data_IF_107636846641
#
_entry.id   IF_107636846641
#
_cell.length_a   1.000
_cell.length_b   1.000
_cell.length_c   1.000
_cell.angle_alpha   90.00
_cell.angle_beta   90.00
_cell.angle_gamma   90.00
#
_symmetry.space_group_name_H-M   'P 1'
#
loop_
_entity.id
_entity.type
_entity.pdbx_description
1 polymer ?
#
# COMPACT_ATOMS: atom_id res chain seq x y z
N UNK A 1 -5.26 76.84 31.40
CA UNK A 1 -4.63 75.89 31.74
C UNK A 1 -5.36 74.45 31.50
N UNK A 2 -5.37 74.25 30.26
CA UNK A 2 -5.96 72.83 29.64
C UNK A 2 -4.64 71.84 29.73
N UNK A 3 -4.78 70.78 30.03
CA UNK A 3 -3.69 69.65 30.25
C UNK A 3 -4.22 68.65 29.58
N UNK A 4 -3.70 68.50 28.02
CA UNK A 4 -3.83 67.11 27.24
C UNK A 4 -3.51 65.88 27.58
N UNK A 5 -4.34 65.16 27.97
CA UNK A 5 -4.34 63.74 28.62
C UNK A 5 -4.13 62.70 26.83
N UNK A 6 -3.05 63.10 26.39
CA UNK A 6 -2.95 62.22 25.34
C UNK A 6 -2.85 60.70 25.62
N UNK A 7 -4.07 59.83 26.10
CA UNK A 7 -3.85 58.10 26.39
C UNK A 7 -3.49 57.65 24.83
N UNK A 8 -2.19 57.37 24.55
CA UNK A 8 -1.42 56.20 23.54
C UNK A 8 -2.60 54.88 24.01
N UNK A 9 -3.35 54.69 22.76
CA UNK A 9 -4.29 53.03 22.89
C UNK A 9 -2.62 52.63 21.93
N UNK A 10 -2.04 51.48 22.72
CA UNK A 10 -1.28 50.56 22.43
C UNK A 10 -2.04 49.41 21.57
N UNK A 11 -2.42 49.65 20.23
CA UNK A 11 -2.88 48.33 19.21
C UNK A 11 -2.07 47.27 19.30
N UNK A 12 -2.19 46.30 20.30
CA UNK A 12 -2.12 45.29 19.63
C UNK A 12 -2.29 44.54 18.28
N UNK A 13 -0.88 44.38 17.74
CA UNK A 13 -1.18 44.21 16.40
C UNK A 13 -1.52 42.06 16.92
N UNK A 14 -2.65 41.48 16.22
CA UNK A 14 -2.68 40.11 16.64
C UNK A 14 -1.53 39.21 16.19
N UNK A 15 -0.66 38.41 17.00
CA UNK A 15 0.10 37.28 16.92
C UNK A 15 -0.07 36.96 15.50
N UNK A 16 0.74 36.69 14.50
CA UNK A 16 0.86 35.95 13.09
C UNK A 16 0.55 34.91 13.46
N UNK A 17 -0.62 34.25 12.73
CA UNK A 17 -1.28 32.86 13.29
C UNK A 17 0.34 31.87 12.78
N UNK A 18 0.48 31.14 13.61
CA UNK A 18 1.81 29.69 13.28
C UNK A 18 0.94 29.01 12.30
N UNK A 19 1.83 29.06 10.77
CA UNK A 19 1.57 28.70 9.82
C UNK A 19 1.62 27.03 9.92
N UNK A 20 -0.10 27.33 9.95
CA UNK A 20 -0.33 25.31 9.73
C UNK A 20 0.06 24.68 8.88
N UNK A 21 1.35 24.78 8.34
CA UNK A 21 1.76 24.03 7.16
C UNK A 21 1.27 22.43 7.54
N UNK A 22 0.32 22.45 6.45
CA UNK A 22 -0.66 20.68 6.34
C UNK A 22 0.30 19.77 6.30
N UNK A 23 0.66 19.03 6.94
CA UNK A 23 2.11 17.72 6.61
C UNK A 23 1.75 17.33 5.34
N UNK A 24 2.53 16.94 4.97
CA UNK A 24 2.36 16.19 3.46
C UNK A 24 3.75 14.89 3.17
N UNK A 25 3.36 14.14 2.49
CA UNK A 25 3.91 13.03 2.67
C UNK A 25 3.96 12.04 1.36
N UNK A 26 5.32 11.80 0.79
CA UNK A 26 5.22 10.64 -0.05
C UNK A 26 4.71 9.38 -0.22
N UNK A 27 4.64 8.98 -1.31
CA UNK A 27 3.86 7.56 -1.33
C UNK A 27 4.69 6.22 -2.18
N UNK A 28 5.24 5.20 -1.43
CA UNK A 28 5.71 4.27 -2.08
C UNK A 28 5.03 2.85 -2.52
N UNK A 29 4.95 2.20 -3.57
CA UNK A 29 4.19 1.37 -4.14
C UNK A 29 5.70 0.11 -4.52
N UNK A 30 5.31 -0.91 -3.48
CA UNK A 30 6.51 -2.04 -4.66
C UNK A 30 5.13 -2.88 -5.47
N UNK A 31 5.72 -2.70 -6.71
CA UNK A 31 5.07 -3.51 -7.49
C UNK A 31 5.65 -4.69 -8.27
N UNK A 32 4.60 -5.93 -8.24
CA UNK A 32 5.41 -6.97 -8.74
C UNK A 32 4.80 -6.64 -10.13
N UNK A 33 5.24 -7.86 -11.02
CA UNK A 33 4.56 -8.58 -12.03
C UNK A 33 3.14 -8.16 -12.63
N UNK A 34 2.23 -9.36 -11.66
CA UNK A 34 0.70 -9.54 -11.45
C UNK A 34 0.24 -8.00 -11.10
N UNK A 35 0.30 -7.02 -10.87
CA UNK A 35 0.15 -5.71 -10.34
C UNK A 35 0.76 -4.79 -11.20
N UNK A 36 1.43 -4.90 -12.15
CA UNK A 36 1.61 -4.07 -13.12
C UNK A 36 0.66 -3.10 -13.69
N UNK A 37 -0.26 -3.93 -14.35
CA UNK A 37 -1.31 -3.64 -15.00
C UNK A 37 -2.60 -2.49 -14.04
N UNK A 38 -2.48 -3.19 -12.65
CA UNK A 38 -3.39 -2.76 -12.22
C UNK A 38 -2.95 -1.62 -11.24
N UNK A 39 -2.15 -0.91 -10.86
CA UNK A 39 -1.30 -0.22 -10.29
C UNK A 39 -1.61 1.10 -10.87
N UNK A 40 -2.02 0.95 -11.93
CA UNK A 40 -2.43 2.65 -12.62
C UNK A 40 -3.37 3.06 -11.77
N UNK A 41 -4.69 2.10 -11.39
CA UNK A 41 -5.50 2.47 -11.06
C UNK A 41 -5.32 2.86 -9.30
N UNK A 42 -4.82 2.09 -8.70
CA UNK A 42 -4.00 2.54 -7.45
C UNK A 42 -3.55 4.20 -7.96
N UNK A 43 -2.56 4.30 -8.37
CA UNK A 43 -2.17 5.63 -8.53
C UNK A 43 -3.14 6.71 -8.53
N UNK A 44 -4.10 6.34 -9.88
CA UNK A 44 -5.02 7.32 -10.05
C UNK A 44 -5.96 7.23 -8.78
N UNK A 45 -6.43 6.75 -7.97
CA UNK A 45 -7.39 7.08 -6.77
C UNK A 45 -6.36 7.22 -5.54
N UNK A 46 -5.30 7.04 -5.22
CA UNK A 46 -4.18 8.18 -4.86
C UNK A 46 -4.71 9.25 -4.82
N UNK A 47 -4.32 9.66 -6.12
CA UNK A 47 -4.52 10.97 -6.38
C UNK A 47 -5.76 11.76 -5.78
N UNK A 48 -6.70 11.31 -6.53
CA UNK A 48 -7.82 11.78 -6.29
C UNK A 48 -8.55 11.49 -4.53
N UNK A 49 -8.02 10.48 -4.30
CA UNK A 49 -8.29 10.44 -2.29
C UNK A 49 -7.43 10.70 -1.54
N UNK A 50 -6.15 10.64 -2.00
CA UNK A 50 -4.89 11.01 -0.31
C UNK A 50 -4.89 12.57 -0.85
N UNK A 51 -5.36 13.63 -0.15
CA UNK A 51 -5.15 15.06 -0.63
C UNK A 51 -3.43 15.60 0.04
N UNK A 52 -2.79 14.80 0.92
CA UNK A 52 -1.56 15.34 1.62
C UNK A 52 -0.60 14.35 0.30
N UNK A 53 -1.11 13.53 -0.32
CA UNK A 53 0.12 12.53 -0.94
C UNK A 53 0.99 13.58 -2.22
N UNK A 54 2.38 13.70 -1.65
CA UNK A 54 3.13 14.52 -2.86
C UNK A 54 3.46 13.66 -4.23
N UNK A 55 4.44 12.70 -3.94
CA UNK A 55 5.18 11.90 -5.07
C UNK A 55 4.68 11.04 -4.61
N UNK A 56 4.72 9.78 -6.29
CA UNK A 56 4.84 8.52 -5.79
C UNK A 56 5.89 7.90 -6.40
N UNK A 57 6.05 7.16 -5.62
CA UNK A 57 7.37 6.50 -6.01
C UNK A 57 6.80 4.49 -6.62
N UNK A 58 7.08 3.83 -7.02
CA UNK A 58 6.71 2.52 -7.92
C UNK A 58 8.22 1.97 -7.54
N UNK A 59 8.13 0.78 -7.26
CA UNK A 59 9.37 0.25 -6.38
C UNK A 59 9.28 -1.17 -7.64
N UNK A 60 10.00 -1.36 -8.49
CA UNK A 60 9.80 -2.53 -9.39
C UNK A 60 11.20 -3.37 -9.93
N UNK A 61 10.85 -4.24 -10.46
CA UNK A 61 12.28 -4.79 -11.60
C UNK A 61 11.81 -3.84 -12.76
N UNK A 62 13.10 -3.41 -12.86
CA UNK A 62 13.53 -3.04 -14.24
C UNK A 62 12.97 -2.87 -15.31
N UNK A 63 12.63 -4.51 -15.23
CA UNK A 63 11.62 -5.33 -16.88
C UNK A 63 10.09 -4.54 -16.71
N UNK A 64 9.60 -4.21 -15.83
CA UNK A 64 8.33 -3.46 -15.76
C UNK A 64 8.00 -2.29 -16.09
N UNK A 65 9.45 -1.60 -15.87
CA UNK A 65 9.33 0.29 -16.24
C UNK A 65 8.79 0.36 -17.88
N UNK A 66 8.63 -0.11 -18.52
CA UNK A 66 8.12 -0.19 -19.96
C UNK A 66 6.37 0.05 -19.98
N UNK A 67 6.26 -0.87 -18.77
CA UNK A 67 4.85 -1.43 -18.61
C UNK A 67 4.23 -0.16 -17.80
N UNK A 68 5.00 0.43 -16.43
CA UNK A 68 4.64 1.34 -15.90
C UNK A 68 4.52 2.81 -16.42
N UNK A 69 5.34 3.27 -17.34
CA UNK A 69 5.73 4.54 -17.67
C UNK A 69 5.00 5.11 -18.73
N UNK A 70 4.22 3.90 -19.45
CA UNK A 70 3.12 4.69 -20.30
C UNK A 70 1.54 4.78 -19.56
N UNK A 71 1.51 5.29 -18.72
CA UNK A 71 0.30 5.73 -18.25
C UNK A 71 0.34 6.32 -16.91
N UNK A 72 1.42 6.41 -16.34
CA UNK A 72 1.67 7.13 -14.61
C UNK A 72 1.43 8.98 -14.95
N UNK A 73 1.40 9.06 -14.21
CA UNK A 73 1.49 10.97 -14.18
C UNK A 73 2.77 10.81 -13.84
N UNK A 74 4.06 12.51 -14.37
CA UNK A 74 4.81 13.23 -14.59
C UNK A 74 5.18 13.16 -13.09
N UNK A 75 4.56 13.02 -12.08
CA UNK A 75 4.79 12.89 -10.26
C UNK A 75 4.96 11.87 -10.13
N UNK A 76 4.93 10.45 -10.66
CA UNK A 76 5.72 9.14 -10.67
C UNK A 76 6.39 8.70 -10.83
N UNK A 77 7.40 8.59 -10.36
CA UNK A 77 8.87 7.59 -10.09
C UNK A 77 9.39 6.71 -9.94
N UNK A 78 10.45 6.39 -11.04
CA UNK A 78 10.24 4.79 -11.06
C UNK A 78 11.84 4.61 -10.54
N UNK A 79 11.84 3.38 -9.40
CA UNK A 79 12.71 3.24 -8.69
C UNK A 79 13.06 1.74 -8.91
N UNK A 80 14.30 1.57 -9.24
CA UNK A 80 14.87 -0.23 -9.30
C UNK A 80 15.13 -0.91 -7.96
N UNK A 81 14.42 -1.71 -7.95
CA UNK A 81 14.32 -2.36 -6.48
C UNK A 81 15.45 -2.80 -6.10
N UNK A 82 16.17 -3.80 -7.05
CA UNK A 82 17.61 -4.41 -7.02
C UNK A 82 18.80 -3.21 -6.70
N UNK A 83 18.38 -1.92 -6.86
CA UNK A 83 19.09 -0.82 -6.73
C UNK A 83 19.09 0.31 -5.77
N UNK A 84 17.98 -0.23 -5.14
CA UNK A 84 17.17 1.05 -4.51
C UNK A 84 18.48 1.28 -2.99
N UNK A 85 18.63 -0.30 -2.26
CA UNK A 85 19.76 0.44 -1.44
C UNK A 85 20.76 -1.27 -1.34
N UNK A 86 22.26 -0.99 -1.11
CA UNK A 86 23.33 -1.91 -1.58
C UNK A 86 23.03 -3.30 -0.43
N UNK A 87 22.04 -3.09 0.27
CA UNK A 87 22.11 -4.41 1.32
C UNK A 87 21.22 -5.43 0.90
N UNK A 88 20.05 -5.09 0.00
CA UNK A 88 18.63 -5.08 -0.15
C UNK A 88 18.58 -5.37 -1.83
N UNK A 89 18.70 -7.06 -2.22
CA UNK A 89 18.33 -7.12 -3.59
C UNK A 89 17.34 -8.66 -3.81
N UNK A 90 16.37 -8.62 -4.63
CA UNK A 90 15.66 -9.84 -4.94
C UNK A 90 16.50 -11.55 -4.22
N UNK A 91 17.65 -11.10 -5.60
CA UNK A 91 18.76 -12.62 -4.92
C UNK A 91 19.17 -13.26 -3.82
N UNK A 92 19.22 -11.95 -3.01
CA UNK A 92 20.27 -12.78 -1.87
C UNK A 92 18.90 -12.89 -0.64
N UNK A 93 17.58 -12.07 -0.74
CA UNK A 93 16.57 -12.67 -0.21
C UNK A 93 16.62 -13.50 -0.26
N UNK A 94 15.65 -14.18 -1.92
CA UNK A 94 16.17 -15.68 -2.57
C UNK A 94 17.04 -16.65 -1.61
N UNK A 95 18.22 -16.51 -1.79
CA UNK A 95 19.01 -17.01 -1.27
C UNK A 95 18.96 -17.68 0.65
N UNK A 96 19.01 -16.56 1.50
CA UNK A 96 18.50 -16.05 2.54
C UNK A 96 17.14 -17.52 3.03
N UNK A 97 16.03 -16.94 2.37
CA UNK A 97 14.83 -17.61 2.66
C UNK A 97 15.10 -19.12 2.49
N UNK A 98 15.90 -19.56 1.18
CA UNK A 98 15.90 -20.79 1.10
C UNK A 98 16.84 -21.24 1.93
N UNK A 99 18.37 -20.79 2.27
CA UNK A 99 18.86 -21.51 3.16
C UNK A 99 18.19 -21.64 4.59
N UNK A 100 17.14 -20.76 4.99
CA UNK A 100 16.28 -20.90 6.30
C UNK A 100 15.49 -21.97 5.94
N UNK A 101 15.60 -22.98 5.13
CA UNK A 101 14.37 -24.12 4.72
C UNK A 101 12.88 -23.29 4.44
N UNK A 102 12.59 -21.95 4.41
CA UNK A 102 11.49 -21.79 3.22
C UNK A 102 11.41 -22.74 2.06
N UNK A 103 9.86 -23.43 2.27
CA UNK A 103 9.55 -24.01 1.31
C UNK A 103 8.86 -23.80 0.10
N UNK A 104 8.12 -22.88 0.05
CA UNK A 104 7.42 -21.79 -0.82
C UNK A 104 7.68 -21.34 -1.46
N UNK A 105 8.43 -21.22 -2.54
CA UNK A 105 9.45 -19.88 -3.40
C UNK A 105 8.60 -19.04 -3.77
N UNK A 106 7.13 -19.09 -3.94
CA UNK A 106 6.40 -18.34 -4.28
C UNK A 106 6.07 -16.72 -3.40
N UNK A 107 6.45 -17.27 -2.19
CA UNK A 107 6.70 -16.28 -1.29
C UNK A 107 7.59 -15.48 -1.07
N UNK A 108 8.61 -15.43 -1.92
CA UNK A 108 9.81 -14.85 -1.93
C UNK A 108 10.00 -13.22 -1.57
N UNK A 109 8.55 -13.25 -3.37
CA UNK A 109 8.25 -11.67 -3.51
C UNK A 109 7.34 -10.99 -2.45
N UNK A 110 6.46 -11.92 -1.27
CA UNK A 110 6.18 -11.31 -0.45
C UNK A 110 7.09 -10.66 0.33
N UNK A 111 7.86 -11.53 1.37
CA UNK A 111 8.65 -11.11 2.18
C UNK A 111 9.77 -10.26 1.21
N UNK A 112 10.09 -9.80 0.34
CA UNK A 112 11.00 -9.16 -0.64
C UNK A 112 10.44 -7.51 -0.33
N UNK A 113 8.69 -7.57 -0.90
CA UNK A 113 8.26 -6.08 -0.64
C UNK A 113 8.40 -5.82 0.84
N UNK A 114 8.39 -6.29 1.97
CA UNK A 114 8.18 -6.08 3.38
C UNK A 114 9.74 -4.93 3.54
N UNK A 115 10.58 -5.89 2.96
CA UNK A 115 12.12 -5.51 2.94
C UNK A 115 12.05 -3.84 2.18
N UNK A 116 11.75 -3.88 1.14
CA UNK A 116 11.66 -2.24 0.42
C UNK A 116 10.51 -1.51 1.14
N UNK A 117 9.72 -1.99 2.05
CA UNK A 117 8.81 -0.35 2.40
C UNK A 117 9.94 -0.09 3.50
N UNK A 118 11.04 -0.72 4.27
CA UNK A 118 11.90 0.03 5.15
C UNK A 118 12.99 0.15 4.91
N UNK A 119 13.42 -0.16 3.71
CA UNK A 119 14.37 -0.24 2.71
C UNK A 119 14.47 1.61 2.21
N UNK A 120 13.25 1.89 1.82
CA UNK A 120 13.20 3.09 1.25
C UNK A 120 13.47 4.02 1.88
N UNK A 121 13.43 4.30 3.41
CA UNK A 121 13.85 5.48 4.54
C UNK A 121 15.33 5.40 4.28
N UNK A 122 16.05 4.75 3.95
CA UNK A 122 17.80 4.47 3.63
C UNK A 122 18.23 5.42 2.22
N UNK A 123 16.93 5.41 1.08
CA UNK A 123 17.13 6.60 -0.21
C UNK A 123 17.63 7.85 -0.21
N UNK A 124 18.05 8.58 -0.62
CA UNK A 124 17.94 9.85 -0.77
C UNK A 124 16.28 10.30 -0.91
N UNK A 125 15.74 9.83 -1.58
CA UNK A 125 14.29 10.54 -1.98
C UNK A 125 13.23 10.58 -0.76
N UNK A 126 14.32 9.31 -0.11
CA UNK A 126 12.88 9.54 1.35
C UNK A 126 12.58 10.63 2.10
N UNK A 127 11.80 11.47 2.58
CA UNK A 127 11.46 12.65 3.31
C UNK A 127 11.00 12.12 4.91
N UNK A 128 10.61 13.23 5.78
CA UNK A 128 10.29 12.52 7.39
C UNK A 128 9.20 11.71 7.60
N UNK A 129 8.46 11.44 6.12
CA UNK A 129 7.29 10.72 6.25
C UNK A 129 6.91 10.29 4.69
N UNK A 130 6.67 8.63 5.06
CA UNK A 130 6.45 8.21 3.55
C UNK A 130 5.12 7.13 4.09
N UNK A 131 4.12 7.44 3.30
CA UNK A 131 3.21 6.03 3.02
C UNK A 131 3.12 4.80 1.99
N UNK A 132 3.41 3.71 2.66
CA UNK A 132 3.77 2.46 1.73
C UNK A 132 2.16 1.85 1.76
N UNK A 133 1.88 1.87 0.30
CA UNK A 133 0.57 1.55 0.15
C UNK A 133 0.61 -0.18 -0.82
N UNK A 134 0.12 -0.84 -0.72
CA UNK A 134 -0.22 -1.87 -1.68
C UNK A 134 -1.03 -1.56 -3.10
N UNK A 135 -0.15 -2.57 -4.13
CA UNK A 135 -0.49 -2.09 -5.45
C UNK A 135 -1.37 -2.72 -6.19
N UNK A 136 -2.67 -3.24 -5.42
CA UNK A 136 -3.75 -4.05 -5.87
C UNK A 136 -4.82 -3.26 -4.67
N UNK A 137 -4.79 -2.27 -3.41
CA UNK A 137 -5.56 -1.63 -3.19
C UNK A 137 -6.11 0.07 -3.57
N UNK A 138 -7.17 0.09 -3.39
CA UNK A 138 -7.86 1.59 -4.07
C UNK A 138 -8.43 2.39 -2.69
N UNK A 139 -8.10 4.00 -3.07
CA UNK A 139 -8.56 4.13 -1.44
C UNK A 139 -9.98 4.81 -2.51
N UNK A 140 -11.15 4.96 -2.14
CA UNK A 140 -12.33 4.75 -2.27
C UNK A 140 -12.68 6.15 -1.50
N UNK A 141 -12.66 6.95 -0.67
CA UNK A 141 -13.08 7.60 -0.22
C UNK A 141 -11.48 8.78 0.18
N UNK A 142 -11.74 10.01 0.83
CA UNK A 142 -10.65 11.36 1.14
C UNK A 142 -10.47 10.53 1.96
N UNK A 143 -8.84 9.99 2.54
CA UNK A 143 -8.41 9.63 3.93
C UNK A 143 -7.30 10.28 4.04
N UNK A 144 -6.88 11.35 5.55
CA UNK A 144 -6.58 11.67 6.01
C UNK A 144 -5.15 10.88 6.69
N UNK A 145 -4.60 10.83 6.62
CA UNK A 145 -3.04 10.24 7.30
C UNK A 145 -2.71 11.11 8.40
N UNK A 146 -2.95 12.60 8.69
CA UNK A 146 -2.48 13.03 9.88
C UNK A 146 -3.77 13.72 10.58
N UNK A 147 -3.82 13.95 11.69
CA UNK A 147 -4.63 14.50 12.57
C UNK A 147 -3.96 15.12 13.77
N UNK A 148 -3.72 16.65 14.03
CA UNK A 148 -3.34 17.54 14.90
C UNK A 148 -2.45 17.40 14.54
N UNK A 149 -1.01 17.37 13.04
CA UNK A 149 -0.02 17.30 12.94
C UNK A 149 0.82 15.67 13.46
N UNK A 150 -0.19 14.70 14.33
CA UNK A 150 0.43 13.61 14.59
C UNK A 150 -0.29 12.65 12.90
N UNK A 151 0.88 11.99 12.49
CA UNK A 151 0.57 11.02 11.97
C UNK A 151 0.01 9.76 12.47
N UNK A 152 -0.72 9.10 11.55
CA UNK A 152 -2.05 8.13 12.17
C UNK A 152 -1.61 6.41 11.90
N UNK A 153 -1.74 5.78 12.56
CA UNK A 153 -1.94 4.71 12.11
C UNK A 153 -3.21 3.75 11.62
N UNK A 154 -3.64 2.93 10.59
CA UNK A 154 -4.84 2.21 10.61
C UNK A 154 -4.82 1.15 11.67
N UNK A 155 -6.00 0.77 12.66
CA UNK A 155 -5.72 -0.20 13.15
C UNK A 155 -7.02 -1.44 12.37
N UNK A 156 -6.68 -2.20 12.80
CA UNK A 156 -7.12 -3.60 12.77
C UNK A 156 -7.60 -5.07 13.39
N UNK A 157 -8.16 -6.14 12.97
CA UNK A 157 -8.29 -6.65 14.53
C UNK A 157 -7.87 -8.30 14.64
N UNK A 158 -6.90 -7.93 13.51
CA UNK A 158 -6.27 -9.77 13.38
C UNK A 158 -5.18 -9.37 13.58
N UNK A 159 -4.88 -11.20 14.37
CA UNK A 159 -3.81 -11.71 15.09
C UNK A 159 -3.07 -13.10 14.23
N UNK A 160 -2.30 -12.53 14.11
CA UNK A 160 -0.95 -13.42 13.56
C UNK A 160 0.50 -14.28 14.25
N UNK A 161 -0.07 -14.99 15.27
CA UNK A 161 1.13 -14.97 16.30
C UNK A 161 2.78 -15.19 16.11
N UNK A 162 2.88 -15.87 15.02
CA UNK A 162 4.47 -15.85 14.49
C UNK A 162 5.22 -14.71 14.08
N UNK A 163 4.21 -13.61 14.09
CA UNK A 163 5.16 -12.26 13.70
C UNK A 163 5.61 -11.50 14.44
N UNK A 164 5.05 -11.76 15.65
CA UNK A 164 4.95 -11.47 17.23
C UNK A 164 6.08 -12.42 17.54
N UNK A 165 6.56 -13.93 17.16
CA UNK A 165 7.48 -14.77 17.53
C UNK A 165 8.96 -14.18 16.80
N UNK A 166 8.73 -13.94 15.89
CA UNK A 166 9.85 -13.41 15.17
C UNK A 166 10.73 -12.14 15.82
N UNK A 167 9.34 -10.66 16.12
CA UNK A 167 9.49 -9.93 16.93
C UNK A 167 10.58 -9.71 18.19
N UNK A 168 9.79 -10.79 18.95
CA UNK A 168 10.67 -11.42 20.05
C UNK A 168 11.93 -11.77 19.62
N UNK A 169 12.31 -12.60 19.04
CA UNK A 169 13.48 -13.08 18.39
C UNK A 169 14.67 -12.05 17.91
N UNK A 170 14.35 -11.32 17.38
CA UNK A 170 14.10 -10.35 16.90
C UNK A 170 14.90 -8.88 17.93
N UNK A 171 13.87 -8.49 18.23
CA UNK A 171 14.49 -6.95 19.29
C UNK A 171 14.07 -7.42 21.13
N UNK A 172 13.02 -8.61 21.04
CA UNK A 172 12.48 -8.89 22.29
C UNK A 172 11.39 -8.38 22.69
N UNK A 173 11.09 -7.81 21.63
CA UNK A 173 9.08 -7.07 21.82
C UNK A 173 8.02 -8.48 21.45
N UNK A 174 6.60 -8.15 21.83
CA UNK A 174 5.96 -8.79 21.70
C UNK A 174 4.93 -8.13 21.43
N UNK A 175 3.86 -8.65 21.26
CA UNK A 175 2.02 -7.56 20.68
C UNK A 175 1.79 -6.91 21.88
N UNK A 176 2.19 -5.90 21.80
CA UNK A 176 1.72 -4.62 22.16
C UNK A 176 0.41 -3.90 22.71
N UNK A 177 -0.28 -4.21 21.82
CA UNK A 177 -1.90 -4.01 21.55
C UNK A 177 -2.75 -4.95 21.18
N UNK A 178 -3.76 -4.76 21.89
CA UNK A 178 -5.60 -5.71 21.00
C UNK A 178 -5.70 -5.77 19.87
N UNK A 179 -4.98 -4.42 18.88
CA UNK A 179 -5.43 -4.23 17.76
C UNK A 179 -3.65 -4.69 17.19
N UNK A 180 -4.34 -5.32 15.31
CA UNK A 180 -3.42 -4.88 14.59
C UNK A 180 -2.71 -3.96 13.57
N UNK A 181 -1.12 -3.61 13.08
CA UNK A 181 -1.47 -3.20 11.90
C UNK A 181 -0.98 -3.59 10.58
N UNK A 182 -1.53 -4.77 10.55
CA UNK A 182 -1.42 -5.53 8.95
C UNK A 182 -2.97 -4.56 8.36
N UNK A 183 -2.65 -3.71 7.35
CA UNK A 183 -3.26 -3.29 6.93
C UNK A 183 -2.78 -3.21 5.41
N UNK A 184 -3.53 -2.51 4.43
CA UNK A 184 -3.02 -2.36 3.05
C UNK A 184 -1.90 -1.37 2.89
N UNK A 185 -1.42 -0.31 3.82
CA UNK A 185 -0.72 0.71 4.28
C UNK A 185 -0.36 1.32 5.29
N UNK A 186 1.09 1.57 5.77
CA UNK A 186 1.32 1.90 6.63
C UNK A 186 2.09 3.23 6.54
N UNK A 187 1.78 4.76 7.47
CA UNK A 187 2.79 5.85 7.65
C UNK A 187 3.92 5.37 8.60
N UNK A 188 5.10 5.43 7.70
CA UNK A 188 6.39 5.56 8.16
C UNK A 188 7.23 6.95 8.56
N UNK A 189 7.58 6.97 9.84
CA UNK A 189 8.43 8.20 10.05
C UNK A 189 10.20 7.60 9.90
N UNK A 190 10.91 8.55 9.03
CA UNK A 190 12.03 7.87 8.63
C UNK A 190 13.21 7.69 9.95
N UNK A 191 13.07 8.76 10.50
CA UNK A 191 14.09 8.51 11.29
C UNK A 191 13.72 7.06 12.27
N UNK A 192 12.46 6.32 12.95
CA UNK A 192 11.95 5.68 13.90
C UNK A 192 12.55 4.66 12.67
N UNK A 193 12.11 4.47 11.86
CA UNK A 193 12.49 3.20 10.64
C UNK A 193 14.17 2.72 10.41
N UNK A 194 15.08 4.20 10.68
CA UNK A 194 16.31 4.12 11.12
C UNK A 194 16.59 3.30 12.08
N UNK A 195 16.41 3.62 13.09
CA UNK A 195 16.42 3.37 14.89
C UNK A 195 15.91 1.95 14.94
N UNK A 196 14.58 1.67 14.83
CA UNK A 196 14.45 0.30 14.55
C UNK A 196 15.25 -0.55 13.90
N UNK A 197 15.97 0.00 12.85
CA UNK A 197 16.51 -1.01 11.82
C UNK A 197 18.19 -1.61 12.41
N UNK A 198 18.82 -0.22 13.41
CA UNK A 198 19.60 -0.07 13.85
C UNK A 198 19.80 -1.06 15.31
N UNK A 199 18.37 -1.25 15.77
CA UNK A 199 17.82 -1.88 16.93
C UNK A 199 17.97 -3.21 16.07
N UNK A 200 17.48 -3.57 14.99
CA UNK A 200 17.89 -5.12 14.90
C UNK A 200 19.37 -5.27 14.40
N UNK A 201 20.11 -4.91 13.74
CA UNK A 201 21.27 -5.06 13.69
C UNK A 201 21.69 -5.37 14.72
N UNK A 202 21.84 -4.33 15.94
CA UNK A 202 22.12 -4.79 16.89
C UNK A 202 22.07 -6.15 17.67
N UNK A 203 20.99 -6.51 17.43
CA UNK A 203 20.12 -8.30 17.65
C UNK A 203 21.72 -9.72 17.80
N UNK A 204 21.00 -10.19 18.59
CA UNK A 204 21.72 -11.74 18.89
C UNK A 204 21.79 -12.54 17.62
N UNK A 205 20.63 -12.05 16.75
CA UNK A 205 19.91 -12.95 15.60
C UNK A 205 21.14 -13.01 14.62
N UNK A 206 22.06 -14.09 14.02
CA UNK A 206 23.36 -14.21 13.19
C UNK A 206 22.54 -13.53 11.91
N UNK A 207 23.42 -13.15 11.64
CA UNK A 207 23.48 -12.37 9.76
C UNK A 207 24.27 -11.33 9.54
N UNK A 208 25.22 -10.75 8.37
CA UNK A 208 25.62 -9.78 8.26
C UNK A 208 25.11 -8.22 7.90
N UNK A 209 23.65 -8.66 7.68
CA UNK A 209 23.04 -7.10 7.60
C UNK A 209 21.56 -7.47 8.25
N UNK A 210 20.98 -6.80 8.04
CA UNK A 210 19.66 -6.56 9.01
C UNK A 210 18.56 -7.30 8.37
N UNK A 211 18.56 -7.54 6.69
CA UNK A 211 17.52 -7.91 6.18
C UNK A 211 17.67 -10.05 6.36
N UNK A 212 18.90 -10.13 6.78
CA UNK A 212 19.08 -11.35 6.95
C UNK A 212 18.82 -11.73 8.08
N UNK A 213 18.86 -10.53 9.21
CA UNK A 213 18.74 -10.94 10.81
C UNK A 213 17.41 -11.22 10.71
N UNK A 214 16.56 -10.43 10.04
CA UNK A 214 14.82 -10.92 10.07
C UNK A 214 14.46 -12.06 9.66
N UNK A 215 15.33 -12.64 8.63
CA UNK A 215 15.11 -13.90 8.00
C UNK A 215 15.28 -14.97 8.45
N UNK A 216 16.51 -14.84 9.40
CA UNK A 216 17.04 -15.73 10.45
C UNK A 216 16.02 -15.64 11.64
N UNK A 217 15.80 -14.90 11.90
CA UNK A 217 14.52 -14.71 13.19
C UNK A 217 13.03 -15.33 13.04
N UNK A 218 12.66 -15.90 11.75
CA UNK A 218 11.41 -16.53 10.99
C UNK A 218 11.78 -17.53 11.46
N UNK A 219 10.94 -18.65 11.81
CA UNK A 219 10.65 -20.27 11.89
C UNK A 219 9.75 -20.60 10.96
N UNK A 220 10.62 -21.01 9.60
CA UNK A 220 10.02 -21.61 8.40
C UNK A 220 9.10 -23.29 8.54
N UNK A 221 8.93 -23.91 9.70
CA UNK A 221 8.09 -25.15 9.96
C UNK A 221 6.98 -25.09 9.95
N UNK A 222 6.40 -23.81 9.53
CA UNK A 222 5.07 -23.79 9.09
C UNK A 222 5.27 -22.97 7.39
N UNK A 223 3.79 -23.33 7.24
CA UNK A 223 3.65 -22.63 5.84
C UNK A 223 2.91 -21.32 5.39
N UNK A 224 2.62 -20.72 7.25
CA UNK A 224 2.11 -19.31 7.13
C UNK A 224 3.83 -18.11 6.69
N UNK A 225 3.01 -16.98 6.92
CA UNK A 225 3.77 -15.74 6.85
C UNK A 225 4.45 -15.36 8.60
N UNK A 226 5.87 -15.17 8.34
CA UNK A 226 6.74 -15.25 9.62
C UNK A 226 7.46 -13.80 10.09
N UNK A 227 7.29 -13.08 9.30
CA UNK A 227 7.42 -11.54 9.64
C UNK A 227 6.45 -10.62 8.93
N UNK A 228 6.24 -9.39 9.62
CA UNK A 228 5.31 -8.40 9.19
C UNK A 228 5.99 -7.17 9.69
N UNK A 229 6.38 -6.31 8.65
CA UNK A 229 7.37 -4.88 8.53
C UNK A 229 5.87 -3.94 9.43
N UNK A 230 4.75 -4.08 9.49
CA UNK A 230 3.34 -3.41 9.98
C UNK A 230 3.66 -3.68 11.31
N UNK A 231 3.58 -5.11 11.48
CA UNK A 231 3.43 -4.95 12.82
C UNK A 231 4.57 -5.01 13.92
N UNK A 232 5.85 -5.30 13.13
CA UNK A 232 6.98 -4.80 13.53
C UNK A 232 7.32 -3.45 14.24
N UNK A 233 6.74 -2.27 12.71
CA UNK A 233 7.07 -1.13 13.14
C UNK A 233 6.08 -0.69 13.95
N UNK A 234 4.88 -0.73 14.02
CA UNK A 234 3.90 -0.38 14.94
C UNK A 234 4.06 -0.95 16.24
N UNK A 235 4.53 -2.09 16.33
CA UNK A 235 4.65 -2.13 17.59
C UNK A 235 5.83 -1.13 18.13
N UNK A 236 7.23 -1.28 17.43
CA UNK A 236 7.93 -0.79 18.29
C UNK A 236 7.76 0.96 18.24
N UNK A 237 6.59 1.38 17.35
CA UNK A 237 6.46 2.82 17.76
C UNK A 237 5.80 2.69 19.31
N UNK A 238 4.55 1.85 19.58
CA UNK A 238 4.02 1.66 20.09
C UNK A 238 4.45 1.77 21.94
N UNK A 239 5.81 1.05 21.68
CA UNK A 239 6.49 0.74 22.74
C UNK A 239 7.71 2.00 22.95
N UNK A 240 8.04 2.55 22.04
CA UNK A 240 9.22 3.64 22.42
C UNK A 240 8.46 4.76 22.12
N UNK A 241 7.30 5.77 21.60
CA UNK A 241 7.20 6.25 20.95
C UNK A 241 5.44 6.51 20.81
N UNK A 242 5.20 5.76 21.99
CA UNK A 242 3.60 5.76 22.72
C UNK A 242 2.73 7.07 22.26
N UNK A 243 3.44 8.40 22.00
CA UNK A 243 2.92 9.54 21.96
C UNK A 243 2.65 10.18 20.90
N UNK A 244 3.44 9.29 19.80
CA UNK A 244 3.73 9.91 18.47
C UNK A 244 2.61 9.79 17.64
N UNK A 245 2.25 8.35 17.61
CA UNK A 245 1.14 8.38 16.64
C UNK A 245 -0.03 8.66 17.21
N UNK A 246 -1.05 8.56 16.39
CA UNK A 246 -2.69 8.95 16.23
C UNK A 246 -2.69 7.43 15.82
N UNK A 247 -4.29 7.17 15.82
CA UNK A 247 -4.86 6.12 15.60
C UNK A 247 -6.46 6.41 14.98
N UNK A 248 -6.19 5.82 13.80
CA UNK A 248 -7.70 5.52 13.12
C UNK A 248 -8.41 4.12 12.54
N UNK A 249 -9.82 4.27 12.55
CA UNK A 249 -10.19 2.84 12.22
C UNK A 249 -11.02 3.18 10.49
N UNK A 250 -10.77 2.68 9.61
CA UNK A 250 -11.23 2.85 8.22
C UNK A 250 -12.17 1.67 8.21
N UNK A 251 -13.04 1.65 7.25
CA UNK A 251 -13.95 0.52 6.84
C UNK A 251 -13.20 -0.12 5.18
N UNK A 252 -12.65 -0.82 5.43
CA UNK A 252 -12.00 -1.74 4.27
C UNK A 252 -12.82 -2.93 3.84
N UNK A 253 -12.53 -3.31 2.17
CA UNK A 253 -13.04 -4.60 1.89
C UNK A 253 -11.69 -5.40 1.41
N UNK A 254 -11.29 -5.99 1.93
CA UNK A 254 -9.89 -6.91 1.49
C UNK A 254 -10.14 -7.92 0.46
N UNK A 255 -11.40 -8.07 0.04
CA UNK A 255 -11.48 -9.20 -0.76
C UNK A 255 -12.21 -8.93 -1.75
N UNK A 256 -12.47 -7.68 -2.23
CA UNK A 256 -13.32 -6.92 -3.75
C UNK A 256 -13.21 -7.85 -4.76
N UNK A 257 -11.66 -8.31 -5.04
CA UNK A 257 -11.88 -9.63 -5.85
C UNK A 257 -12.80 -10.36 -6.00
N UNK A 258 -13.01 -11.34 -4.99
CA UNK A 258 -14.14 -12.16 -4.80
C UNK A 258 -15.49 -11.37 -5.18
N UNK A 259 -15.86 -10.70 -5.01
CA UNK A 259 -17.44 -10.14 -6.01
C UNK A 259 -17.36 -9.87 -7.32
N UNK A 260 -15.91 -9.15 -8.10
CA UNK A 260 -15.84 -8.57 -9.51
C UNK A 260 -15.08 -8.81 -9.85
N UNK A 261 -13.89 -9.70 -9.56
CA UNK A 261 -12.40 -10.09 -10.21
C UNK A 261 -11.88 -8.12 -10.06
N UNK A 262 -10.86 -8.31 -11.11
CA UNK A 262 -9.96 -6.92 -10.80
C UNK A 262 -10.32 -6.52 -12.18
N UNK A 263 -11.40 -6.18 -12.54
CA UNK A 263 -12.38 -5.28 -13.69
C UNK A 263 -13.17 -4.68 -12.93
N UNK A 264 -12.23 -2.66 -12.82
CA UNK A 264 -12.91 -2.12 -12.01
C UNK A 264 -13.02 -0.83 -13.09
N UNK A 265 -14.48 0.11 -13.00
CA UNK A 265 -14.65 1.33 -13.66
C UNK A 265 -15.11 2.42 -12.56
N UNK A 266 -15.29 3.77 -13.02
CA UNK A 266 -15.75 4.82 -11.90
C UNK A 266 -16.74 4.00 -11.24
N UNK A 267 -18.20 4.24 -11.91
CA UNK A 267 -18.81 3.36 -11.24
C UNK A 267 -19.61 2.30 -10.48
N UNK A 268 -18.55 0.90 -10.52
CA UNK A 268 -18.47 0.35 -10.08
C UNK A 268 -17.38 1.23 -8.16
N UNK A 269 -16.62 1.46 -8.71
CA UNK A 269 -15.91 2.55 -7.19
C UNK A 269 -16.66 3.39 -6.51
N UNK A 270 -17.60 4.38 -7.12
CA UNK A 270 -18.40 5.03 -6.96
C UNK A 270 -19.25 4.48 -5.88
N UNK A 271 -19.88 3.20 -6.35
CA UNK A 271 -20.61 1.98 -5.31
C UNK A 271 -19.99 2.00 -4.29
N UNK A 272 -18.90 1.23 -4.17
CA UNK A 272 -17.79 0.80 -3.41
C UNK A 272 -17.67 2.10 -2.08
N UNK A 273 -17.15 3.17 -2.65
CA UNK A 273 -17.22 4.08 -1.78
C UNK A 273 -17.96 4.66 -0.74
N UNK A 274 -19.88 3.86 -1.50
CA UNK A 274 -20.68 4.57 -0.55
C UNK A 274 -20.72 4.05 0.63
N UNK A 275 -19.98 2.54 1.08
CA UNK A 275 -19.78 1.71 2.06
C UNK A 275 -18.65 1.71 2.71
N UNK A 276 -17.45 1.62 1.68
CA UNK A 276 -16.15 1.19 2.21
C UNK A 276 -15.26 2.51 1.85
N UNK A 277 -13.97 2.64 2.61
CA UNK A 277 -13.08 3.86 2.63
C UNK A 277 -12.01 3.03 1.47
N UNK A 278 -11.66 1.62 1.77
CA UNK A 278 -10.61 1.21 0.88
C UNK A 278 -11.15 -0.31 0.43
N UNK A 279 -10.63 -0.51 -0.65
CA UNK A 279 -11.21 -1.88 -1.68
C UNK A 279 -9.70 -2.69 -1.94
N UNK A 280 -9.30 -3.75 -1.32
CA UNK A 280 -8.41 -4.38 -2.28
C UNK A 280 -8.94 -5.28 -3.18
N UNK A 281 -7.81 -5.35 -4.35
CA UNK A 281 -8.34 -6.37 -5.02
C UNK A 281 -7.07 -7.51 -5.77
N UNK A 282 -6.89 -8.08 -4.49
CA UNK A 282 -6.09 -9.62 -4.62
C UNK A 282 -6.42 -10.30 -6.18
N UNK A 283 -5.12 -10.31 -6.44
CA UNK A 283 -4.94 -11.16 -8.04
C UNK A 283 -5.46 -13.28 -7.26
N UNK A 284 -5.49 -13.65 -6.24
CA UNK A 284 -5.80 -15.32 -5.25
C UNK A 284 -7.09 -14.74 -5.31
N UNK A 285 -7.87 -13.69 -4.95
CA UNK A 285 -9.14 -13.67 -4.74
C UNK A 285 -10.10 -13.83 -6.16
N UNK A 286 -9.52 -13.32 -7.08
CA UNK A 286 -10.21 -13.31 -8.38
C UNK A 286 -10.05 -14.56 -8.91
N UNK A 287 -11.33 -15.98 -8.29
CA UNK A 287 -11.05 -16.69 -8.83
C UNK A 287 -12.13 -17.22 -10.10
N UNK A 288 -11.78 -18.43 -10.32
CA UNK A 288 -12.41 -19.12 -11.40
C UNK A 288 -14.16 -18.98 -12.26
N UNK A 289 -14.78 -19.66 -11.20
CA UNK A 289 -15.70 -19.62 -11.37
C UNK A 289 -16.87 -18.06 -11.63
N UNK A 290 -16.47 -17.43 -10.77
CA UNK A 290 -17.08 -16.62 -10.63
C UNK A 290 -16.58 -15.27 -11.89
N UNK A 291 -15.88 -15.47 -12.47
CA UNK A 291 -15.59 -14.84 -14.17
C UNK A 291 -16.46 -15.26 -14.92
N UNK A 292 -16.52 -16.81 -14.85
CA UNK A 292 -17.46 -17.25 -16.17
C UNK A 292 -18.91 -17.27 -15.66
N UNK A 293 -19.46 -17.66 -14.68
CA UNK A 293 -20.62 -16.74 -14.18
C UNK A 293 -21.10 -15.40 -14.95
N UNK A 294 -20.13 -14.31 -14.39
CA UNK A 294 -20.19 -12.89 -15.24
C UNK A 294 -20.46 -12.96 -16.68
N UNK A 295 -19.60 -13.46 -17.05
CA UNK A 295 -19.48 -13.52 -18.82
C UNK A 295 -20.72 -14.19 -19.18
N UNK A 296 -21.12 -15.43 -18.82
CA UNK A 296 -22.41 -15.85 -19.25
C UNK A 296 -23.45 -14.94 -18.52
N UNK A 297 -23.68 -14.43 -17.45
CA UNK A 297 -24.51 -13.27 -17.57
C UNK A 297 -24.41 -12.19 -18.73
N UNK A 298 -23.57 -11.83 -18.59
CA UNK A 298 -23.06 -10.58 -19.65
C UNK A 298 -23.70 -10.86 -20.90
N UNK A 299 -22.76 -12.45 -21.21
CA UNK A 299 -23.29 -12.95 -22.78
C UNK A 299 -24.79 -13.15 -22.96
N UNK A 300 -25.90 -13.59 -21.74
CA UNK A 300 -26.81 -13.42 -21.92
C UNK A 300 -27.59 -12.21 -22.15
N UNK A 301 -27.14 -11.62 -21.01
CA UNK A 301 -28.00 -10.26 -21.39
C UNK A 301 -27.80 -9.31 -22.54
N UNK A 302 -26.64 -9.50 -23.80
CA UNK A 302 -26.03 -9.14 -24.49
C UNK A 302 -27.17 -9.58 -25.92
N UNK A 303 -27.49 -11.29 -25.74
CA UNK A 303 -28.42 -11.99 -26.49
C UNK A 303 -29.51 -11.58 -26.28
N UNK A 304 -29.90 -11.51 -24.93
CA UNK A 304 -31.64 -10.62 -24.63
C UNK A 304 -31.93 -9.58 -25.46
N UNK A 305 -30.90 -8.65 -25.28
CA UNK A 305 -30.94 -7.47 -26.09
C UNK A 305 -30.78 -7.39 -27.36
N UNK A 306 -30.31 -8.43 -28.57
CA UNK A 306 -30.39 -8.31 -29.74
C UNK A 306 -31.68 -9.29 -29.80
N UNK A 307 -31.97 -10.56 -28.83
CA UNK A 307 -33.83 -10.94 -29.05
C UNK A 307 -34.98 -9.90 -28.83
N UNK A 308 -34.39 -8.74 -28.75
CA UNK A 308 -35.52 -7.79 -28.35
C UNK A 308 -35.64 -6.62 -29.44
N UNK A 309 -34.81 -6.64 -30.66
CA UNK A 309 -34.68 -5.71 -31.41
C UNK A 309 -34.78 -6.86 -32.77
N UNK A 310 -35.58 -6.19 -33.96
CA UNK A 310 -36.25 -6.84 -35.11
C UNK A 310 -35.17 -7.70 -35.48
N UNK A 311 -35.65 -9.25 -35.79
CA UNK A 311 -34.58 -9.98 -36.45
C UNK A 311 -33.46 -9.68 -37.75
N UNK A 312 -34.52 -9.17 -38.29
CA UNK A 312 -33.43 -8.58 -39.65
C UNK A 312 -31.87 -7.91 -39.11
N UNK A 313 -32.46 -6.67 -37.92
CA UNK A 313 -31.13 -6.24 -37.68
C UNK A 313 -30.10 -6.78 -37.25
N UNK A 314 -30.36 -7.58 -35.97
CA UNK A 314 -29.84 -8.45 -35.54
C UNK A 314 -28.82 -9.67 -36.10
N UNK A 315 -29.46 -10.47 -37.64
CA UNK A 315 -28.66 -11.11 -38.31
C UNK A 315 -27.93 -10.03 -39.08
N UNK A 316 -27.61 -9.18 -39.60
CA UNK A 316 -27.10 -8.09 -39.81
C UNK A 316 -25.87 -7.22 -39.21
N UNK A 317 -26.16 -6.85 -38.04
CA UNK A 317 -25.26 -6.67 -36.87
C UNK A 317 -24.22 -8.16 -36.43
N UNK A 318 -24.46 -8.93 -36.65
CA UNK A 318 -24.16 -10.27 -36.06
C UNK A 318 -22.78 -10.91 -37.65
N UNK A 319 -23.40 -10.68 -38.66
CA UNK A 319 -22.89 -10.54 -39.79
C UNK A 319 -21.58 -9.52 -40.18
N UNK A 320 -22.06 -8.05 -40.03
CA UNK A 320 -20.77 -7.38 -39.45
C UNK A 320 -19.75 -7.26 -38.48
N UNK A 321 -20.07 -7.72 -37.47
CA UNK A 321 -19.20 -8.32 -36.67
C UNK A 321 -18.05 -9.57 -36.68
N UNK A 322 -18.81 -10.69 -37.11
CA UNK A 322 -17.96 -11.68 -38.05
C UNK A 322 -17.13 -10.95 -38.85
N UNK A 323 -17.18 -10.22 -39.45
CA UNK A 323 -17.15 -9.98 -41.30
C UNK A 323 -15.53 -8.78 -40.30
N UNK A 324 -16.04 -7.97 -39.40
CA UNK A 324 -14.53 -7.48 -38.91
C UNK A 324 -13.53 -7.92 -38.17
N UNK A 325 -13.99 -9.50 -38.12
CA UNK A 325 -13.33 -10.43 -36.98
C UNK A 325 -12.16 -11.00 -38.42
N UNK A 326 -12.72 -11.06 -38.91
CA UNK A 326 -11.82 -11.87 -39.88
C UNK A 326 -10.86 -11.03 -40.73
N UNK A 327 -11.05 -9.65 -41.01
CA UNK A 327 -10.42 -8.81 -41.23
C UNK A 327 -9.30 -8.11 -40.44
N UNK A 328 -8.62 -8.59 -39.48
CA UNK A 328 -8.03 -8.86 -38.62
C UNK A 328 -7.21 -10.04 -38.49
#
# INVERSE_FOLDING_TARGET
MNEDLNSEICIQEPMCSLDNQKKSYDVIIPVDKKNSKFVKNVVKYIRLNLPEANCIYLIANESLFKCLGGGVDNRCILIYENKMIPELNFSDVHHYLVNNGMLNINTVGWYFQQFLKFGFAFTSYCKEYYLSWDADTLPLSHIHFFENNKPLFTLKKEYHPPYFETLHRLIGLGKASKYSFVAEHMMFNQKIVHELIEEIKQSKVKGDNWVEKCINACDFNSTSGHFSEFETYGTYCLVYYPEFYGTQFLNTFRSAALIRGRYINDFIIERLAMDVDIASFEIYDAIFPYDFEKRKYLLARKIRRLCSSSFKDNVKLICENISRKIRK
#
